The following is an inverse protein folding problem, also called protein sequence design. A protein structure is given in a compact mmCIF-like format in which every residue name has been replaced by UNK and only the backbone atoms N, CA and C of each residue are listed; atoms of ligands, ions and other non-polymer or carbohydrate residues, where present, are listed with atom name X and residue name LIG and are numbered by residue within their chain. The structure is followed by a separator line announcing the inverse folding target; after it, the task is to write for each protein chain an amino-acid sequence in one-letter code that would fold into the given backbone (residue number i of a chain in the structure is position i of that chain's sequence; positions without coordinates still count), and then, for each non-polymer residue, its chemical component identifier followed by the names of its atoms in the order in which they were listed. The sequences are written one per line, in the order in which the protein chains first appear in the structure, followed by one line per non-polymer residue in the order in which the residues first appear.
data_IF_398624025374
#
_entry.id   IF_398624025374
#
_cell.length_a   1.000
_cell.length_b   1.000
_cell.length_c   1.000
_cell.angle_alpha   90.00
_cell.angle_beta   90.00
_cell.angle_gamma   90.00
#
_symmetry.space_group_name_H-M   'P 1'
#
loop_
_entity.id
_entity.type
_entity.pdbx_description
1 polymer ?
#
# COMPACT_ATOMS: atom_id res chain seq x y z
N UNK A 1 10.01 -2.70 7.91
CA UNK A 1 9.77 -1.16 7.88
C UNK A 1 9.94 -0.25 8.70
N UNK A 2 8.20 -1.02 8.85
CA UNK A 2 7.48 0.15 10.17
C UNK A 2 7.89 -0.21 11.57
N UNK A 3 8.62 -1.31 11.67
CA UNK A 3 9.33 -1.67 13.39
C UNK A 3 10.15 -0.69 13.76
N UNK A 4 11.12 0.08 12.33
CA UNK A 4 11.85 1.02 12.75
C UNK A 4 11.35 2.07 13.17
N UNK A 5 10.52 2.45 12.30
CA UNK A 5 9.52 3.57 12.65
C UNK A 5 8.63 4.08 13.90
N UNK A 6 8.87 2.89 14.56
CA UNK A 6 7.80 2.77 15.91
C UNK A 6 9.19 2.36 17.25
N UNK A 7 10.18 1.90 17.10
CA UNK A 7 11.56 2.03 17.34
C UNK A 7 11.92 2.83 17.75
N UNK A 8 11.83 4.69 16.83
CA UNK A 8 12.31 5.91 16.63
C UNK A 8 10.96 6.42 17.72
N UNK A 9 9.72 6.17 17.39
CA UNK A 9 8.80 7.01 18.54
C UNK A 9 8.09 6.96 18.58
N UNK A 10 7.83 5.25 19.72
CA UNK A 10 6.81 4.79 19.73
C UNK A 10 6.27 5.09 20.96
N UNK A 11 7.70 5.63 22.43
CA UNK A 11 7.60 5.81 23.75
C UNK A 11 7.06 7.32 23.65
N UNK A 12 6.77 7.84 22.61
CA UNK A 12 6.10 9.08 22.75
C UNK A 12 4.56 9.40 22.46
N UNK A 13 4.05 7.83 22.34
CA UNK A 13 2.78 7.64 22.35
C UNK A 13 1.98 7.36 23.49
N UNK A 14 0.96 8.07 23.49
CA UNK A 14 -0.25 7.01 24.73
C UNK A 14 -0.29 5.72 24.60
N UNK A 15 -0.20 4.88 25.60
CA UNK A 15 -0.61 3.51 25.43
C UNK A 15 -2.16 3.05 25.08
N UNK A 16 -1.43 1.93 24.30
CA UNK A 16 -2.78 1.42 23.21
C UNK A 16 -3.71 2.16 21.55
N UNK A 17 -2.45 3.26 21.72
CA UNK A 17 -2.31 4.07 20.66
C UNK A 17 -2.07 3.02 18.88
N UNK A 18 -0.69 2.54 19.09
CA UNK A 18 -0.19 1.94 18.50
C UNK A 18 -1.10 0.18 18.28
N UNK A 19 -1.91 -0.17 18.95
CA UNK A 19 -2.72 -1.22 18.92
C UNK A 19 -3.81 -0.71 18.42
N UNK A 20 -4.58 0.08 18.18
CA UNK A 20 -5.68 0.40 17.52
C UNK A 20 -6.15 -0.23 16.22
N UNK A 21 -7.31 0.10 15.69
CA UNK A 21 -7.34 -0.57 14.24
C UNK A 21 -7.13 0.76 13.66
N UNK A 22 -7.47 1.93 13.49
CA UNK A 22 -6.94 3.24 12.67
C UNK A 22 -5.74 3.11 12.64
N UNK A 23 -4.62 2.88 13.71
CA UNK A 23 -2.95 2.99 12.95
C UNK A 23 -2.86 1.74 12.44
N UNK A 24 -3.08 0.30 12.72
CA UNK A 24 -3.19 -0.78 11.39
C UNK A 24 -3.65 -0.38 10.35
N UNK A 25 -4.60 0.53 10.34
CA UNK A 25 -5.35 1.12 9.02
C UNK A 25 -4.11 1.69 8.05
N UNK A 26 -3.90 2.55 8.49
CA UNK A 26 -2.94 3.64 7.96
C UNK A 26 -1.49 2.62 7.87
N UNK A 27 -1.35 2.30 8.95
CA UNK A 27 0.06 0.99 8.48
C UNK A 27 -0.62 0.35 7.22
N UNK A 28 -1.26 -0.22 6.97
CA UNK A 28 -1.95 -1.38 6.17
C UNK A 28 -1.99 -0.32 4.57
N UNK A 29 -2.27 0.58 4.77
CA UNK A 29 -2.59 1.10 3.56
C UNK A 29 -1.24 2.00 2.67
N UNK A 30 -0.39 2.49 3.65
CA UNK A 30 1.23 2.63 3.29
C UNK A 30 2.19 1.32 2.91
N UNK A 31 1.61 0.22 3.71
CA UNK A 31 2.32 -0.71 3.03
C UNK A 31 1.97 -1.13 1.45
N UNK A 32 0.71 -1.28 1.72
CA UNK A 32 0.37 -1.43 0.43
C UNK A 32 0.36 -0.88 -1.15
N UNK A 33 -0.14 0.42 -0.79
CA UNK A 33 0.69 1.39 -1.50
C UNK A 33 2.31 1.56 -2.11
N UNK A 34 2.88 1.42 -1.01
CA UNK A 34 4.70 1.07 -1.23
C UNK A 34 4.67 0.09 -2.19
N UNK A 35 3.97 -1.19 -2.19
CA UNK A 35 4.14 -2.10 -3.12
C UNK A 35 3.62 -2.34 -4.26
N UNK A 36 2.55 -1.52 -4.15
CA UNK A 36 2.03 -0.99 -5.84
C UNK A 36 2.84 -0.63 -6.62
N UNK A 37 3.31 0.81 -5.81
CA UNK A 37 4.89 1.41 -6.26
C UNK A 37 5.99 0.34 -6.78
N UNK A 38 6.47 -0.16 -6.28
CA UNK A 38 7.05 -1.34 -6.50
C UNK A 38 6.80 -1.98 -7.49
N UNK A 39 5.56 -2.72 -7.54
CA UNK A 39 5.10 -3.47 -8.96
C UNK A 39 5.11 -2.68 -10.20
N UNK A 40 4.46 -1.28 -9.93
CA UNK A 40 4.10 -0.76 -11.32
C UNK A 40 5.93 -0.06 -11.67
N UNK A 41 6.97 -0.09 -10.74
CA UNK A 41 8.40 0.88 -11.39
C UNK A 41 9.12 -0.40 -11.89
N UNK A 42 8.83 -1.85 -11.37
CA UNK A 42 9.79 -2.95 -11.59
C UNK A 42 9.24 -4.07 -12.38
N UNK A 43 7.87 -3.50 -13.30
CA UNK A 43 7.32 -4.35 -14.03
C UNK A 43 7.86 -4.78 -15.51
N UNK A 44 8.89 -3.78 -16.27
CA UNK A 44 9.59 -4.00 -17.26
C UNK A 44 10.43 -4.54 -16.33
N UNK A 45 11.67 -4.64 -15.81
CA UNK A 45 12.36 -5.16 -15.15
C UNK A 45 12.11 -7.39 -14.59
N UNK A 46 11.26 -7.34 -13.90
CA UNK A 46 10.58 -8.73 -13.16
C UNK A 46 10.37 -9.05 -13.96
N UNK A 47 9.06 -9.07 -14.68
CA UNK A 47 8.28 -9.47 -15.89
C UNK A 47 8.78 -10.00 -17.19
N UNK A 48 9.35 -8.87 -17.87
CA UNK A 48 9.63 -8.79 -19.07
C UNK A 48 11.73 -9.49 -19.33
N UNK A 49 12.25 -8.99 -18.42
CA UNK A 49 13.06 -9.73 -18.39
C UNK A 49 13.80 -10.75 -17.39
N UNK A 50 13.45 -10.99 -16.19
CA UNK A 50 13.75 -11.95 -15.53
C UNK A 50 12.77 -12.70 -15.53
N UNK A 51 11.10 -12.69 -15.70
CA UNK A 51 10.17 -13.81 -16.61
C UNK A 51 9.52 -14.08 -15.01
N UNK A 52 9.72 -13.06 -13.58
CA UNK A 52 9.26 -13.26 -12.81
C UNK A 52 8.11 -13.03 -12.63
N UNK A 53 6.68 -13.29 -11.91
CA UNK A 53 5.53 -13.91 -12.13
C UNK A 53 4.56 -13.22 -11.01
N UNK A 54 5.54 -12.70 -9.85
CA UNK A 54 4.96 -12.25 -8.73
C UNK A 54 4.96 -10.84 -8.48
N UNK A 55 3.88 -9.88 -9.83
CA UNK A 55 3.82 -8.66 -9.99
C UNK A 55 2.56 -8.30 -9.86
N UNK A 56 2.10 -7.29 -9.21
CA UNK A 56 0.49 -7.54 -9.39
C UNK A 56 -0.15 -6.88 -11.03
N UNK A 57 0.76 -5.87 -11.52
CA UNK A 57 0.41 -5.47 -12.44
C UNK A 57 -0.02 -6.71 -13.97
N UNK A 58 0.69 -7.70 -13.80
CA UNK A 58 0.72 -9.04 -14.11
C UNK A 58 -0.62 -9.84 -13.75
N UNK A 59 -0.65 -9.92 -12.11
CA UNK A 59 -1.95 -10.99 -11.85
C UNK A 59 -3.15 -10.11 -12.31
N UNK A 60 -3.45 -8.78 -12.54
CA UNK A 60 -4.24 -8.32 -12.85
C UNK A 60 -5.00 -8.68 -14.39
N UNK A 61 -3.62 -8.01 -14.85
CA UNK A 61 -3.73 -8.86 -16.48
C UNK A 61 -4.29 -10.00 -16.87
N UNK A 62 -3.70 -11.16 -15.78
CA UNK A 62 -4.34 -12.41 -16.54
C UNK A 62 -5.52 -12.72 -15.81
N UNK A 63 -6.13 -11.89 -14.32
CA UNK A 63 -7.31 -12.58 -13.89
C UNK A 63 -8.26 -12.12 -14.40
N UNK A 64 -8.48 -10.86 -14.96
CA UNK A 64 -9.58 -10.03 -15.43
C UNK A 64 -9.41 -10.07 -17.17
N UNK A 65 -8.52 -11.10 -17.51
CA UNK A 65 -8.03 -11.48 -19.09
C UNK A 65 -7.93 -9.90 -20.34
N UNK A 66 -7.12 -9.30 -19.87
CA UNK A 66 -7.29 -7.82 -20.60
C UNK A 66 -5.58 -7.57 -20.82
N UNK A 67 -5.58 -6.14 -21.33
CA UNK A 67 -4.15 -5.89 -21.85
C UNK A 67 -3.45 -4.85 -20.57
N UNK A 68 -2.37 -4.90 -20.82
CA UNK A 68 -1.65 -4.44 -20.06
C UNK A 68 -1.87 -3.21 -19.58
N UNK A 69 -2.36 -1.90 -20.51
CA UNK A 69 -2.87 -0.89 -20.26
C UNK A 69 -3.86 -0.39 -19.42
N UNK A 70 -4.58 -1.37 -19.65
CA UNK A 70 -5.80 -1.77 -18.81
C UNK A 70 -5.76 -2.32 -17.53
N UNK A 71 -5.19 -3.20 -17.22
CA UNK A 71 -4.38 -3.60 -15.93
C UNK A 71 -3.63 -2.76 -15.48
N UNK A 72 -2.65 -1.43 -15.31
CA UNK A 72 -2.15 -0.91 -15.23
C UNK A 72 -3.09 0.17 -14.32
N UNK A 73 -3.61 0.53 -15.70
CA UNK A 73 -5.26 1.75 -15.16
C UNK A 73 -5.76 1.27 -13.79
N UNK A 74 -6.16 0.16 -13.68
CA UNK A 74 -6.98 -0.81 -12.48
C UNK A 74 -5.95 -0.74 -11.03
N UNK A 75 -4.70 -1.36 -11.33
CA UNK A 75 -3.29 -1.19 -10.23
C UNK A 75 -3.70 0.39 -9.92
N UNK A 76 -3.50 1.50 -10.86
CA UNK A 76 -3.40 3.09 -10.50
C UNK A 76 -4.81 3.58 -9.78
N UNK A 77 -5.56 3.05 -10.22
CA UNK A 77 -7.07 3.18 -9.42
C UNK A 77 -7.06 2.87 -8.03
N UNK A 78 -6.71 1.17 -8.00
CA UNK A 78 -6.34 0.86 -6.42
C UNK A 78 -4.89 1.21 -5.86
N UNK A 79 -4.41 2.21 -6.27
CA UNK A 79 -2.74 2.62 -5.56
C UNK A 79 -3.69 4.35 -5.28
N UNK A 80 -4.86 5.10 -6.03
CA UNK A 80 -5.26 6.24 -5.34
C UNK A 80 -6.29 5.73 -4.53
N UNK A 81 -7.06 4.46 -4.43
CA UNK A 81 -7.86 4.35 -3.16
C UNK A 81 -7.34 4.14 -2.08
N UNK A 82 -6.52 3.38 -1.53
CA UNK A 82 -4.87 3.41 -0.77
C UNK A 82 -4.55 4.64 -0.30
N UNK A 83 -4.56 5.24 -0.86
CA UNK A 83 -4.04 6.82 -0.59
C UNK A 83 -4.95 7.61 0.21
N UNK A 84 -6.39 7.15 -0.71
CA UNK A 84 -7.54 8.17 -0.11
C UNK A 84 -7.92 7.26 1.45
N UNK A 85 -7.78 5.66 1.63
CA UNK A 85 -7.97 5.53 2.96
C UNK A 85 -7.24 5.79 3.54
N UNK A 86 -5.94 6.22 3.21
CA UNK A 86 -4.52 6.81 4.28
C UNK A 86 -4.84 8.16 4.63
N UNK A 87 -5.33 9.04 3.70
CA UNK A 87 -5.76 10.29 4.07
C UNK A 87 -7.26 10.74 4.82
N UNK A 88 -8.27 9.62 4.72
CA UNK A 88 -9.51 9.32 5.34
C UNK A 88 -9.38 9.28 6.81
N UNK A 89 -8.27 7.96 7.34
CA UNK A 89 -7.72 7.70 8.03
C UNK A 89 -7.01 8.97 9.28
N UNK A 90 -5.90 9.55 7.99
CA UNK A 90 -4.83 10.81 8.91
C UNK A 90 -6.39 11.74 9.30
N UNK A 91 -6.98 12.13 8.87
CA UNK A 91 -7.91 13.62 8.67
C UNK A 91 -9.30 13.43 9.88
N UNK A 92 -9.55 12.02 9.86
CA UNK A 92 -11.08 11.67 10.72
C UNK A 92 -10.84 10.88 11.63
N UNK A 93 -9.87 9.87 11.66
CA UNK A 93 -9.89 8.76 12.51
C UNK A 93 -8.82 9.22 13.21
N UNK A 94 -7.77 9.61 13.16
CA UNK A 94 -6.26 9.17 13.87
C UNK A 94 -6.45 10.59 14.74
N UNK A 95 -7.25 12.04 14.77
CA UNK A 95 -7.39 12.60 15.86
C UNK A 95 -8.70 12.70 16.81
N UNK A 96 -9.13 10.99 16.78
CA UNK A 96 -10.33 10.50 17.70
C UNK A 96 -9.37 10.19 18.68
N UNK A 97 -8.06 9.53 18.68
CA UNK A 97 -7.08 8.45 19.47
C UNK A 97 -6.57 9.70 20.55
N UNK A 98 -6.18 10.89 20.25
CA UNK A 98 -5.67 11.84 21.29
C UNK A 98 -6.74 13.41 21.40
#
# INVERSE_FOLDING_TARGET
TMSLSRMRHGAALPAGVLDSGTVRALENAVADYGCLINDVFSYQKEVQYEGELHNLVLVVENFFDCDYPTAFRMVEHLMAARLDQFEHAVSHELPVLY
#
